data_IF_498595792260
#
_entry.id   IF_498595792260
#
_cell.length_a   1.000
_cell.length_b   1.000
_cell.length_c   1.000
_cell.angle_alpha   90.00
_cell.angle_beta   90.00
_cell.angle_gamma   90.00
#
_symmetry.space_group_name_H-M   'P 1'
#
loop_
_entity.id
_entity.type
_entity.pdbx_description
1 polymer ?
#
# COMPACT_ATOMS: atom_id res chain seq x y z
N UNK A 1 15.11 3.35 -5.34
CA UNK A 1 15.04 2.92 -6.48
C UNK A 1 13.64 3.41 -6.43
N UNK A 2 12.74 3.89 -8.00
CA UNK A 2 11.55 4.12 -8.05
C UNK A 2 10.66 2.89 -7.71
N UNK A 3 9.44 3.15 -7.81
CA UNK A 3 8.53 1.98 -7.41
C UNK A 3 7.71 2.14 -9.22
N UNK A 4 7.86 0.63 -9.91
CA UNK A 4 7.39 0.59 -10.85
C UNK A 4 5.68 0.57 -11.39
N UNK A 5 4.86 1.81 -12.01
CA UNK A 5 3.51 2.16 -12.11
C UNK A 5 3.01 1.29 -12.58
N UNK A 6 3.39 0.13 -13.47
CA UNK A 6 2.80 -1.01 -14.44
C UNK A 6 3.01 -2.09 -13.64
N UNK A 7 1.85 -2.77 -12.41
CA UNK A 7 2.07 -3.54 -11.99
C UNK A 7 3.08 -4.79 -12.43
N UNK A 8 4.18 -3.89 -11.59
CA UNK A 8 5.27 -5.18 -11.83
C UNK A 8 6.06 -4.97 -13.30
N UNK A 9 6.28 -4.41 -14.26
CA UNK A 9 6.33 -4.46 -15.14
C UNK A 9 7.82 -2.97 -15.05
N UNK A 10 8.67 -3.53 -14.15
CA UNK A 10 10.19 -2.79 -14.44
C UNK A 10 11.22 -2.92 -15.58
N UNK A 11 10.79 -3.39 -16.80
CA UNK A 11 11.67 -3.91 -17.77
C UNK A 11 11.76 -2.02 -18.22
N UNK A 12 13.05 -2.02 -19.27
CA UNK A 12 13.01 -0.63 -19.68
C UNK A 12 13.79 0.62 -19.01
N UNK A 13 13.53 0.54 -17.80
CA UNK A 13 13.91 2.42 -16.51
C UNK A 13 15.06 2.08 -15.87
N UNK A 14 16.02 1.28 -16.33
CA UNK A 14 17.34 1.56 -16.16
C UNK A 14 17.45 1.87 -14.88
N UNK A 15 17.77 0.49 -13.49
CA UNK A 15 17.99 0.80 -12.20
C UNK A 15 17.29 -0.12 -11.25
N UNK A 16 17.87 0.06 -10.45
CA UNK A 16 17.22 -0.63 -9.14
C UNK A 16 15.72 -0.76 -8.75
N UNK A 17 14.48 -0.55 -9.56
CA UNK A 17 13.46 -0.21 -9.59
C UNK A 17 12.97 -1.80 -8.68
N UNK A 18 11.70 -1.44 -8.15
CA UNK A 18 10.93 -2.14 -7.33
C UNK A 18 9.55 -2.40 -7.25
N UNK A 19 9.19 -4.00 -7.25
CA UNK A 19 7.53 -3.45 -7.69
C UNK A 19 6.71 -3.40 -6.53
N UNK A 20 5.53 -2.59 -6.83
CA UNK A 20 4.44 -2.11 -5.79
C UNK A 20 4.32 -3.33 -5.06
N UNK A 21 4.19 -4.78 -5.59
CA UNK A 21 4.03 -5.91 -5.28
C UNK A 21 4.62 -6.17 -3.71
N UNK A 22 6.21 -6.09 -4.20
CA UNK A 22 7.28 -6.30 -2.69
C UNK A 22 6.79 -5.38 -1.61
N UNK A 23 6.10 -4.42 -1.67
CA UNK A 23 5.94 -3.70 -0.90
C UNK A 23 4.53 -3.50 -0.23
N UNK A 24 3.64 -4.52 -0.67
CA UNK A 24 2.44 -4.33 -0.27
C UNK A 24 2.16 -5.45 0.52
N UNK A 25 1.74 -5.82 1.63
CA UNK A 25 1.32 -7.11 2.59
C UNK A 25 0.00 -6.88 2.67
N UNK A 26 -0.90 -7.83 2.88
CA UNK A 26 -2.14 -8.20 3.84
C UNK A 26 -2.43 -9.33 4.35
N UNK A 27 -2.76 -9.18 5.45
CA UNK A 27 -3.00 -9.88 6.38
C UNK A 27 -4.38 -10.03 7.16
N UNK A 28 -4.97 -10.94 7.67
CA UNK A 28 -6.26 -11.07 8.78
C UNK A 28 -6.28 -11.79 9.77
N UNK A 29 -6.97 -11.18 10.64
CA UNK A 29 -6.47 -11.69 11.97
C UNK A 29 -7.87 -12.52 12.71
N UNK A 30 -8.14 -12.89 13.92
CA UNK A 30 -8.35 -14.35 13.96
C UNK A 30 -10.21 -13.79 13.68
N UNK A 31 -10.80 -12.68 13.70
CA UNK A 31 -12.28 -12.28 13.36
C UNK A 31 -12.41 -11.96 12.14
N UNK A 32 -11.09 -12.45 11.58
CA UNK A 32 -11.65 -12.08 9.82
C UNK A 32 -11.68 -10.36 9.30
N UNK A 33 -10.60 -9.26 10.13
CA UNK A 33 -10.70 -8.41 9.57
C UNK A 33 -9.00 -8.20 9.08
N UNK A 34 -9.48 -7.17 7.95
CA UNK A 34 -7.91 -7.09 7.30
C UNK A 34 -7.58 -6.08 7.46
N UNK A 35 -6.07 -6.64 7.84
CA UNK A 35 -4.75 -5.13 7.21
C UNK A 35 -4.23 -5.20 6.44
N UNK A 36 -3.59 -4.20 6.00
CA UNK A 36 -3.10 -3.88 5.09
C UNK A 36 -2.03 -2.85 4.88
N UNK A 37 -0.58 -3.61 4.61
CA UNK A 37 0.70 -2.75 4.73
C UNK A 37 1.23 -2.16 3.33
N UNK A 38 1.29 -1.13 2.79
CA UNK A 38 1.85 -0.53 1.83
C UNK A 38 2.76 0.78 1.69
N UNK A 39 3.64 0.75 1.12
CA UNK A 39 4.59 1.74 0.84
C UNK A 39 4.23 2.46 0.18
N UNK A 40 4.05 3.90 0.49
CA UNK A 40 3.45 5.42 -0.31
C UNK A 40 5.47 5.75 -0.64
N UNK A 41 5.74 5.86 -1.82
CA UNK A 41 6.80 6.43 -2.39
C UNK A 41 6.73 7.98 -2.53
N UNK A 42 5.18 8.19 -2.99
CA UNK A 42 4.74 9.85 -3.44
C UNK A 42 3.87 10.51 -2.22
N UNK A 43 4.83 11.20 -1.05
CA UNK A 43 3.81 11.78 -0.35
C UNK A 43 4.35 13.15 -0.73
N UNK A 44 3.25 14.25 0.10
CA UNK A 44 3.14 15.76 -0.23
C UNK A 44 3.25 16.63 -1.53
N UNK A 45 4.28 17.09 -1.86
CA UNK A 45 4.75 17.84 -3.17
C UNK A 45 4.53 16.62 -4.29
N UNK A 46 5.04 15.40 -4.10
CA UNK A 46 4.70 14.92 -5.19
C UNK A 46 3.27 14.28 -5.35
N UNK A 47 2.54 14.06 -4.38
CA UNK A 47 1.27 13.58 -4.59
C UNK A 47 0.68 14.83 -4.60
N UNK A 48 1.02 16.43 -5.08
CA UNK A 48 0.09 17.33 -5.65
C UNK A 48 1.01 17.79 -6.77
N UNK A 49 2.29 17.67 -7.02
CA UNK A 49 3.11 17.97 -8.27
C UNK A 49 2.41 17.07 -9.33
N UNK A 50 1.48 17.96 -10.66
CA UNK A 50 1.27 17.39 -12.06
C UNK A 50 2.46 17.03 -12.80
N UNK A 51 3.70 17.91 -12.63
CA UNK A 51 4.98 16.83 -13.15
C UNK A 51 5.77 16.43 -12.06
N UNK A 52 5.31 15.85 -11.31
CA UNK A 52 6.22 14.70 -10.47
C UNK A 52 6.98 13.67 -11.52
N UNK A 53 8.13 13.86 -11.22
CA UNK A 53 9.25 12.65 -12.09
C UNK A 53 8.82 11.42 -10.98
N UNK A 54 9.61 10.19 -11.50
CA UNK A 54 9.91 9.25 -10.99
C UNK A 54 10.70 9.15 -9.50
N UNK A 55 11.83 10.18 -10.05
CA UNK A 55 12.77 10.33 -8.76
C UNK A 55 11.90 11.20 -7.20
N UNK A 56 10.96 11.94 -7.67
CA UNK A 56 10.29 12.56 -6.84
C UNK A 56 9.20 11.06 -5.71
N UNK A 57 9.09 9.99 -6.54
CA UNK A 57 8.28 9.13 -5.72
C UNK A 57 9.67 7.88 -4.90
N UNK A 58 10.42 8.76 -3.92
CA UNK A 58 11.29 7.60 -3.08
C UNK A 58 11.21 8.26 -1.45
N UNK A 59 9.70 9.23 -1.63
CA UNK A 59 9.54 8.80 0.18
C UNK A 59 9.48 7.46 1.06
N UNK A 60 10.08 7.65 1.86
CA UNK A 60 10.72 6.02 2.71
C UNK A 60 9.17 5.89 3.40
N UNK A 61 7.94 6.48 3.29
CA UNK A 61 6.88 6.05 3.94
C UNK A 61 5.88 4.82 3.76
N UNK A 62 6.19 4.05 4.97
CA UNK A 62 5.16 2.89 5.34
C UNK A 62 4.03 3.40 6.19
N UNK A 63 2.57 2.58 5.63
CA UNK A 63 1.94 2.72 6.70
C UNK A 63 1.03 1.24 6.51
N UNK A 64 0.06 1.01 7.73
CA UNK A 64 -0.77 0.04 7.88
C UNK A 64 -2.37 0.88 8.27
N UNK A 65 -2.94 0.18 7.39
CA UNK A 65 -4.37 0.47 8.02
C UNK A 65 -5.27 -0.95 8.10
N UNK A 66 -6.30 -0.88 8.58
CA UNK A 66 -6.97 -2.18 8.78
C UNK A 66 -8.73 -1.68 8.57
N UNK A 67 -9.35 -2.18 8.80
CA UNK A 67 -10.65 -2.52 8.31
C UNK A 67 -11.35 -2.03 10.14
N UNK A 68 -11.59 -0.60 10.46
CA UNK A 68 -11.87 -0.10 11.45
C UNK A 68 -13.78 -0.75 11.62
N UNK A 69 -14.21 -0.61 10.69
CA UNK A 69 -15.64 -1.16 10.84
C UNK A 69 -16.36 -2.06 9.71
N UNK A 70 -16.92 -2.86 9.56
CA UNK A 70 -17.90 -3.41 8.11
C UNK A 70 -17.46 -4.68 8.67
N UNK A 71 -18.16 -5.85 7.56
CA UNK A 71 -18.19 -7.14 7.56
C UNK A 71 -16.69 -8.02 8.06
N UNK A 72 -16.99 -8.79 8.65
CA UNK A 72 -16.03 -9.88 8.66
C UNK A 72 -15.73 -10.84 7.40
N UNK A 73 -14.76 -10.93 6.98
CA UNK A 73 -14.02 -12.08 6.11
C UNK A 73 -14.63 -13.03 6.71
N UNK A 74 -15.25 -13.55 7.94
CA UNK A 74 -15.49 -14.69 8.22
C UNK A 74 -16.85 -14.36 9.11
N UNK A 75 -17.96 -15.22 8.00
CA UNK A 75 -19.25 -15.54 7.68
C UNK A 75 -19.54 -15.23 9.70
N UNK A 76 -19.26 -16.07 10.54
CA UNK A 76 -19.35 -16.39 12.18
C UNK A 76 -19.20 -15.04 13.03
N UNK A 77 -18.54 -13.87 12.53
CA UNK A 77 -17.94 -12.69 12.88
C UNK A 77 -18.89 -11.55 12.52
N UNK A 78 -19.26 -11.66 12.04
CA UNK A 78 -20.59 -10.46 11.34
C UNK A 78 -20.14 -9.17 10.75
N UNK A 79 -20.45 -8.09 11.34
CA UNK A 79 -20.13 -6.49 11.32
C UNK A 79 -19.00 -6.51 12.82
N UNK A 80 -17.69 -5.95 12.09
CA UNK A 80 -16.78 -5.80 12.98
C UNK A 80 -16.50 -4.00 13.72
N UNK A 81 -16.55 -3.69 14.89
CA UNK A 81 -16.67 -2.52 15.58
C UNK A 81 -14.97 -1.95 15.45
N UNK A 82 -14.82 -0.91 15.62
CA UNK A 82 -13.37 0.22 15.46
C UNK A 82 -12.21 -0.93 16.78
N UNK A 83 -11.01 -0.92 16.81
CA UNK A 83 -10.52 -1.60 17.54
C UNK A 83 -10.31 -0.21 18.24
N UNK A 84 -10.15 -0.07 20.01
CA UNK A 84 -10.38 0.70 20.79
C UNK A 84 -9.78 2.04 20.46
#
# INVERSE_FOLDING_TARGET
>A
GSICLNSGDCRDIGGSNRNLLDFNDLHIDRQGRVYVAFADGCTDGCADNPNATAADSRDGRGAVYYLASGPSLYVADGELDPLY
#
